data_IF_758414002295
#
_entry.id   IF_758414002295
#
_cell.length_a   1.000
_cell.length_b   1.000
_cell.length_c   1.000
_cell.angle_alpha   90.00
_cell.angle_beta   90.00
_cell.angle_gamma   90.00
#
_symmetry.space_group_name_H-M   'P 1'
#
loop_
_entity.id
_entity.type
_entity.pdbx_description
1 polymer ?
#
# COMPACT_ATOMS: atom_id res chain seq x y z
N UNK A 1 -30.16 4.40 40.16
CA UNK A 1 -29.70 5.96 39.33
C UNK A 1 -27.93 4.85 38.89
N UNK A 2 -27.64 4.52 40.17
CA UNK A 2 -26.23 5.04 40.51
C UNK A 2 -25.22 3.68 39.47
N UNK A 3 -26.62 2.71 39.69
CA UNK A 3 -25.50 1.20 39.37
C UNK A 3 -25.60 0.87 37.88
N UNK A 4 -26.12 2.54 37.10
CA UNK A 4 -26.05 2.32 35.35
C UNK A 4 -25.10 3.32 35.07
N UNK A 5 -24.71 4.44 35.98
CA UNK A 5 -23.28 5.21 35.89
C UNK A 5 -21.77 4.43 36.04
N UNK A 6 -22.16 3.91 37.07
CA UNK A 6 -20.59 2.98 37.21
C UNK A 6 -20.55 1.57 36.07
N UNK A 7 -21.61 1.35 35.64
CA UNK A 7 -21.48 0.12 34.55
C UNK A 7 -21.55 1.12 33.12
N UNK A 8 -22.09 2.60 33.17
CA UNK A 8 -21.76 2.98 32.03
C UNK A 8 -20.14 3.46 31.76
N UNK A 9 -19.14 3.83 33.36
CA UNK A 9 -18.04 4.24 33.52
C UNK A 9 -16.81 3.08 32.84
N UNK A 10 -17.30 1.33 33.39
CA UNK A 10 -16.63 0.37 33.56
C UNK A 10 -16.44 0.28 31.96
N UNK A 11 -17.50 0.40 30.73
CA UNK A 11 -17.52 0.51 29.41
C UNK A 11 -16.32 1.95 29.00
N UNK A 12 -16.58 2.62 29.78
CA UNK A 12 -15.65 4.05 28.92
C UNK A 12 -14.16 3.41 29.21
N UNK A 13 -13.85 3.41 30.56
CA UNK A 13 -12.38 2.82 30.93
C UNK A 13 -11.85 1.72 29.65
N UNK A 14 -13.16 0.46 29.76
CA UNK A 14 -12.99 -0.72 28.72
C UNK A 14 -12.10 -0.48 27.13
N UNK A 15 -12.86 0.75 26.68
CA UNK A 15 -12.64 1.41 25.53
C UNK A 15 -11.64 2.28 25.25
N UNK A 16 -10.62 2.92 26.90
CA UNK A 16 -9.73 3.38 26.47
C UNK A 16 -8.89 2.79 26.49
N UNK A 17 -8.48 1.74 27.46
CA UNK A 17 -7.40 0.75 27.42
C UNK A 17 -7.81 0.21 26.21
N UNK A 18 -8.39 -0.11 25.26
CA UNK A 18 -7.96 -1.05 24.14
C UNK A 18 -7.40 0.44 22.94
N UNK A 19 -7.84 1.39 23.37
CA UNK A 19 -7.80 2.38 21.73
C UNK A 19 -6.03 2.38 21.72
N UNK A 20 -5.32 2.13 22.84
CA UNK A 20 -3.47 1.94 22.35
C UNK A 20 -3.37 0.97 21.37
N UNK A 21 -4.07 -0.40 21.39
CA UNK A 21 -3.85 -1.89 20.55
C UNK A 21 -4.49 -1.64 18.90
N UNK A 22 -4.79 -0.11 18.65
CA UNK A 22 -4.95 0.18 17.45
C UNK A 22 -3.74 0.31 16.47
N UNK A 23 -2.76 -0.55 16.19
CA UNK A 23 -1.39 -0.45 15.44
C UNK A 23 -2.14 -0.86 13.91
N UNK A 24 -1.49 0.37 13.21
CA UNK A 24 -1.89 0.58 11.72
C UNK A 24 -2.48 -0.66 11.08
N UNK A 25 -3.90 -0.16 11.02
CA UNK A 25 -4.68 -0.94 9.83
C UNK A 25 -4.69 -1.04 8.75
N UNK A 26 -4.03 -0.17 8.27
CA UNK A 26 -3.45 0.15 6.76
C UNK A 26 -1.71 -0.90 6.34
N UNK A 27 -2.41 -2.10 5.64
CA UNK A 27 -1.13 -2.87 5.03
C UNK A 27 -0.17 -1.25 4.33
N UNK A 28 0.91 -2.30 4.29
CA UNK A 28 1.91 -1.24 3.68
C UNK A 28 1.50 -1.53 2.08
N UNK A 29 1.19 0.07 1.44
CA UNK A 29 1.25 0.09 -0.38
C UNK A 29 1.99 1.13 -0.12
N UNK A 30 2.64 1.12 -1.89
CA UNK A 30 3.41 1.60 -2.49
C UNK A 30 3.27 1.69 -3.66
N UNK A 31 3.54 2.89 -4.31
CA UNK A 31 3.52 2.58 -6.18
C UNK A 31 5.12 3.32 -6.81
N UNK A 32 5.31 2.66 -7.87
CA UNK A 32 6.73 2.50 -8.48
C UNK A 32 5.96 3.72 -9.75
N UNK A 33 6.90 4.39 -10.07
CA UNK A 33 6.36 5.24 -11.13
C UNK A 33 8.01 5.45 -11.47
N UNK A 34 7.77 5.84 -13.03
CA UNK A 34 9.10 6.01 -13.84
C UNK A 34 8.36 5.98 -15.21
N UNK A 35 9.88 6.71 -15.77
CA UNK A 35 9.62 6.46 -17.53
C UNK A 35 10.79 6.04 -18.53
N UNK A 36 10.46 5.28 -19.44
CA UNK A 36 11.57 4.45 -19.81
C UNK A 36 12.08 5.64 -21.34
N UNK A 37 13.20 6.04 -21.01
CA UNK A 37 14.03 6.57 -21.75
C UNK A 37 15.20 6.48 -22.70
N UNK A 38 15.36 6.51 -24.08
CA UNK A 38 16.64 6.19 -24.79
C UNK A 38 17.71 7.28 -24.35
N UNK A 39 18.88 6.72 -24.56
CA UNK A 39 20.45 7.89 -24.69
C UNK A 39 20.18 9.20 -25.61
N UNK A 40 19.30 9.39 -26.64
CA UNK A 40 18.90 10.83 -26.37
C UNK A 40 17.77 11.43 -25.83
N UNK A 41 17.65 11.11 -24.68
CA UNK A 41 16.49 11.46 -24.00
C UNK A 41 14.66 11.40 -24.30
N UNK A 42 14.86 10.72 -25.31
CA UNK A 42 13.29 10.78 -26.45
C UNK A 42 13.03 9.57 -25.43
N UNK A 43 11.31 9.44 -24.88
CA UNK A 43 10.43 8.65 -24.43
C UNK A 43 10.00 7.18 -25.30
N UNK A 44 10.50 6.26 -24.29
CA UNK A 44 10.03 4.57 -25.17
C UNK A 44 8.42 4.02 -24.87
N UNK A 45 7.95 3.89 -26.13
CA UNK A 45 6.62 3.38 -25.72
C UNK A 45 6.45 1.93 -25.89
N UNK A 46 5.71 0.97 -25.35
CA UNK A 46 5.63 -0.12 -25.35
C UNK A 46 6.51 -0.92 -25.00
N UNK A 47 7.95 -0.47 -24.29
CA UNK A 47 9.30 -1.05 -23.50
C UNK A 47 8.43 -1.68 -22.53
N UNK A 48 9.06 -3.36 -22.60
CA UNK A 48 8.52 -4.71 -21.53
C UNK A 48 9.61 -3.82 -20.22
N UNK A 49 8.61 -3.56 -18.82
CA UNK A 49 9.06 -3.63 -17.68
C UNK A 49 9.05 -4.28 -16.88
N UNK A 50 9.88 -5.15 -16.01
CA UNK A 50 10.09 -6.19 -14.92
C UNK A 50 10.25 -6.33 -14.01
N UNK A 51 9.85 -5.88 -12.86
CA UNK A 51 9.88 -5.31 -11.82
C UNK A 51 9.26 -6.80 -10.91
N UNK A 52 10.97 -7.06 -9.87
CA UNK A 52 11.30 -8.46 -8.98
C UNK A 52 11.17 -7.70 -7.25
N UNK A 53 10.30 -8.16 -6.30
CA UNK A 53 10.45 -7.79 -5.38
C UNK A 53 11.55 -8.64 -4.70
N UNK A 54 13.02 -8.53 -3.98
CA UNK A 54 13.58 -9.15 -3.80
C UNK A 54 13.60 -9.89 -2.38
N UNK A 55 12.51 -9.11 -1.55
CA UNK A 55 12.23 -9.94 0.07
C UNK A 55 11.01 -11.27 -0.68
N UNK A 56 9.94 -11.16 -1.46
CA UNK A 56 9.15 -12.38 -1.61
C UNK A 56 8.93 -12.72 -2.92
N UNK A 57 9.72 -12.65 -3.58
CA UNK A 57 10.36 -13.10 -5.14
C UNK A 57 9.10 -12.98 -5.99
N UNK A 58 8.40 -11.90 -5.58
CA UNK A 58 6.89 -11.81 -6.54
C UNK A 58 7.61 -10.60 -7.75
N UNK A 59 7.38 -11.28 -9.06
CA UNK A 59 7.60 -10.42 -9.91
C UNK A 59 6.70 -9.82 -10.49
N UNK A 60 6.23 -8.60 -11.16
CA UNK A 60 5.28 -8.23 -12.21
C UNK A 60 6.05 -7.79 -13.78
N UNK A 61 5.17 -7.95 -14.88
CA UNK A 61 5.39 -7.14 -15.84
C UNK A 61 4.36 -6.76 -16.48
N UNK A 62 4.56 -5.24 -16.78
CA UNK A 62 3.84 -4.02 -18.14
C UNK A 62 5.03 -3.78 -18.60
N UNK A 63 4.18 -2.66 -19.37
CA UNK A 63 4.95 -2.06 -20.50
C UNK A 63 4.76 -0.70 -20.55
N UNK A 64 5.51 -0.40 -21.00
CA UNK A 64 5.36 1.48 -20.76
C UNK A 64 4.26 1.97 -21.66
N UNK A 65 3.65 3.05 -20.93
CA UNK A 65 2.23 3.83 -22.13
C UNK A 65 3.22 4.74 -23.08
N UNK A 66 2.15 5.20 -23.62
CA UNK A 66 2.79 6.39 -25.34
C UNK A 66 3.61 7.42 -24.51
N UNK A 67 3.58 8.09 -23.12
CA UNK A 67 4.16 8.75 -22.58
C UNK A 67 5.61 7.93 -22.01
N UNK A 68 5.97 6.84 -22.93
CA UNK A 68 7.11 5.81 -21.64
C UNK A 68 6.50 6.07 -20.14
N UNK A 69 5.89 5.94 -19.53
CA UNK A 69 5.24 5.92 -18.19
C UNK A 69 5.04 4.67 -17.88
N UNK A 70 5.85 4.25 -16.93
CA UNK A 70 5.09 2.96 -16.56
C UNK A 70 4.22 3.13 -14.69
N UNK A 71 4.02 2.20 -13.98
CA UNK A 71 3.12 2.36 -12.87
C UNK A 71 3.21 1.18 -12.40
N UNK A 72 3.59 0.64 -11.06
CA UNK A 72 3.46 -0.47 -10.26
C UNK A 72 3.20 -0.44 -8.91
N UNK A 73 1.93 -1.13 -8.92
CA UNK A 73 1.00 -1.02 -7.73
C UNK A 73 1.24 -1.88 -6.83
N UNK A 74 1.82 -1.82 -5.26
CA UNK A 74 1.94 -3.09 -4.40
C UNK A 74 0.90 -2.56 -3.19
N UNK A 75 0.11 -3.30 -3.23
CA UNK A 75 -0.62 -3.22 -1.49
C UNK A 75 -0.52 -4.42 -0.83
N UNK A 76 0.35 -4.81 0.70
CA UNK A 76 0.27 -5.92 1.10
C UNK A 76 -1.15 -6.34 1.59
N UNK A 77 -2.05 -6.12 1.09
CA UNK A 77 -3.18 -6.64 1.32
C UNK A 77 -4.10 -7.34 0.21
N UNK A 78 -3.45 -7.37 -0.92
CA UNK A 78 -3.89 -8.00 -1.98
C UNK A 78 -3.53 -9.20 -2.09
N UNK A 79 -4.32 -10.50 -1.70
CA UNK A 79 -4.28 -11.45 -2.43
C UNK A 79 -4.09 -11.89 -4.21
N UNK A 80 -3.40 -12.31 -3.80
CA UNK A 80 -2.90 -12.63 -6.09
C UNK A 80 -3.93 -14.02 -5.90
#
# INVERSE_FOLDING_TARGET
>A
MHRKITSGLYLVVLAAAFAGFAWAQGGASGNLVGTVKDTTGAVIPGATVTIRNLATNLTQTDKSRESGEYTFSYSAGRRL
#
